data_IF_093034212791
#
_entry.id   IF_093034212791
#
_cell.length_a   1.000
_cell.length_b   1.000
_cell.length_c   1.000
_cell.angle_alpha   90.00
_cell.angle_beta   90.00
_cell.angle_gamma   90.00
#
_symmetry.space_group_name_H-M   'P 1'
#
loop_
_entity.id
_entity.type
_entity.pdbx_description
1 polymer ?
#
# COMPACT_ATOMS: atom_id res chain seq x y z
N UNK A 1 -13.22 -9.60 7.76
CA UNK A 1 -11.72 -9.06 7.64
C UNK A 1 -11.40 -10.58 8.35
N UNK A 2 -10.65 -11.56 7.72
CA UNK A 2 -9.81 -12.54 9.04
C UNK A 2 -9.15 -11.80 9.86
N UNK A 3 -8.41 -11.94 10.86
CA UNK A 3 -7.31 -11.07 11.85
C UNK A 3 -5.89 -11.03 10.89
N UNK A 4 -5.30 -12.09 10.33
CA UNK A 4 -4.11 -11.98 9.58
C UNK A 4 -4.46 -10.87 8.35
N UNK A 5 -5.12 -10.37 7.57
CA UNK A 5 -5.49 -9.59 6.97
C UNK A 5 -5.42 -8.18 7.25
N UNK A 6 -5.72 -7.86 8.55
CA UNK A 6 -5.46 -6.75 9.69
C UNK A 6 -3.68 -6.74 9.77
N UNK A 7 -3.37 -7.67 10.58
CA UNK A 7 -1.82 -7.48 11.07
C UNK A 7 -1.18 -7.17 9.67
N UNK A 8 -1.34 -7.89 8.67
CA UNK A 8 -0.63 -7.99 7.59
C UNK A 8 -0.42 -6.35 7.01
N UNK A 9 -1.77 -5.49 7.20
CA UNK A 9 -1.78 -3.96 7.08
C UNK A 9 -1.17 -3.30 8.19
N UNK A 10 -1.38 -3.85 9.30
CA UNK A 10 -0.47 -2.95 10.01
C UNK A 10 1.13 -3.06 9.91
N UNK A 11 1.60 -4.64 9.55
CA UNK A 11 2.88 -4.50 8.90
C UNK A 11 3.51 -3.86 8.16
N UNK A 12 2.45 -3.76 6.97
CA UNK A 12 2.79 -2.80 5.75
C UNK A 12 3.08 -1.61 5.80
N UNK A 13 2.23 -0.80 6.56
CA UNK A 13 2.31 0.54 7.09
C UNK A 13 3.35 0.79 7.70
N UNK A 14 3.88 0.07 8.80
CA UNK A 14 4.85 -0.23 9.71
C UNK A 14 6.48 -0.39 9.11
N UNK A 15 6.41 -1.00 7.98
CA UNK A 15 7.62 -1.34 7.48
C UNK A 15 7.54 -0.04 6.40
N UNK A 16 6.84 0.39 5.92
CA UNK A 16 7.00 2.09 5.22
C UNK A 16 6.56 1.50 3.75
N UNK A 17 6.19 0.34 3.69
CA UNK A 17 5.85 0.01 1.91
C UNK A 17 4.22 0.11 1.07
N UNK A 18 3.46 0.58 2.28
CA UNK A 18 2.24 1.19 2.04
C UNK A 18 2.57 2.65 2.56
N UNK A 19 2.14 3.58 0.95
CA UNK A 19 2.30 4.96 0.95
C UNK A 19 0.72 5.66 0.08
N UNK A 20 0.39 6.37 1.27
CA UNK A 20 -0.28 6.92 0.74
C UNK A 20 -0.19 8.39 -0.11
N UNK A 21 -0.95 8.59 -1.07
CA UNK A 21 -0.61 10.02 -1.51
C UNK A 21 -0.66 10.15 -3.44
N UNK A 22 -0.23 10.90 -4.46
CA UNK A 22 -0.47 10.44 -5.52
C UNK A 22 0.94 10.46 -6.17
N UNK A 23 0.25 8.56 -6.82
CA UNK A 23 1.62 7.98 -7.49
C UNK A 23 1.33 8.14 -9.12
N UNK A 24 1.72 7.75 -9.60
CA UNK A 24 1.87 7.45 -11.18
C UNK A 24 2.25 6.24 -11.01
N UNK A 25 1.77 5.08 -11.63
CA UNK A 25 2.01 3.31 -11.93
C UNK A 25 2.74 3.27 -13.05
N UNK A 26 3.25 2.41 -13.34
CA UNK A 26 3.56 1.51 -14.66
C UNK A 26 2.91 2.08 -15.73
N UNK A 27 1.62 1.43 -15.46
CA UNK A 27 0.51 1.61 -16.44
C UNK A 27 0.04 2.88 -16.97
N UNK A 28 0.81 3.75 -16.26
CA UNK A 28 0.21 5.72 -16.21
C UNK A 28 -1.19 5.76 -16.07
N UNK A 29 -1.31 5.34 -15.24
CA UNK A 29 -2.62 5.36 -14.14
C UNK A 29 -2.09 6.06 -12.89
N UNK A 30 -3.22 7.33 -12.63
CA UNK A 30 -3.05 7.71 -10.93
C UNK A 30 -3.39 6.99 -10.36
N UNK A 31 -2.23 6.43 -9.12
CA UNK A 31 -3.22 5.33 -7.43
C UNK A 31 -3.18 6.66 -6.40
N UNK A 32 -3.99 6.61 -5.68
CA UNK A 32 -4.24 7.28 -4.12
C UNK A 32 -3.21 6.66 -3.34
N UNK A 33 -2.33 5.30 -3.34
CA UNK A 33 -1.71 4.67 -3.03
C UNK A 33 -0.52 4.12 -4.01
N UNK A 34 0.49 3.90 -3.14
CA UNK A 34 2.13 2.42 -3.94
C UNK A 34 1.92 2.15 -2.75
N UNK A 35 1.98 0.36 -3.15
CA UNK A 35 3.16 -0.49 -2.36
C UNK A 35 4.13 -1.02 -3.33
N UNK A 36 5.09 -0.61 -2.48
CA UNK A 36 6.75 -0.97 -2.89
C UNK A 36 6.79 -1.91 -1.90
N UNK A 37 6.07 -3.14 -2.99
CA UNK A 37 6.97 -4.47 -2.78
C UNK A 37 8.56 -4.99 -3.18
#
# INVERSE_FOLDING_TARGET
MEGYQRAFFEFAIDCGVLKFGQFTLKSGRISPYFFNA
#
